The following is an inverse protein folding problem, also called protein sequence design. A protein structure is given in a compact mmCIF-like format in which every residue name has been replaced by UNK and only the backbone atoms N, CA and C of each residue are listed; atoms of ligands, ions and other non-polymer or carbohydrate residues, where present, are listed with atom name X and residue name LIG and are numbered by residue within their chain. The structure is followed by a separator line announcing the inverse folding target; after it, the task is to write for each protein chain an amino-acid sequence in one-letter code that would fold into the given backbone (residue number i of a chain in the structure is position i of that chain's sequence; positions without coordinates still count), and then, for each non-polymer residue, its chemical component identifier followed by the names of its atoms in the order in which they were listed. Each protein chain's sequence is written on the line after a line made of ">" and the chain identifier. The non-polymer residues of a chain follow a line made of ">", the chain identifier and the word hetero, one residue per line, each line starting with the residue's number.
data_IF_287948480645
#
_entry.id   IF_287948480645
#
_cell.length_a   1.000
_cell.length_b   1.000
_cell.length_c   1.000
_cell.angle_alpha   90.00
_cell.angle_beta   90.00
_cell.angle_gamma   90.00
#
_symmetry.space_group_name_H-M   'P 1'
#
loop_
_entity.id
_entity.type
_entity.pdbx_description
1 polymer ?
#
# COMPACT_ATOMS: atom_id res chain seq x y z
N UNK A 1 8.10 -5.45 -14.83
CA UNK A 1 7.37 -6.00 -13.35
C UNK A 1 7.41 -4.71 -12.26
N UNK A 2 6.69 -4.74 -11.54
CA UNK A 2 6.46 -3.81 -10.91
C UNK A 2 7.55 -4.59 -9.50
N UNK A 3 7.88 -2.75 -8.80
CA UNK A 3 8.48 -3.17 -7.66
C UNK A 3 8.16 -2.36 -6.75
N UNK A 4 7.19 -3.29 -5.97
CA UNK A 4 6.94 -1.90 -4.81
C UNK A 4 7.18 -3.44 -3.30
N UNK A 5 7.16 -2.52 -2.60
CA UNK A 5 7.96 -2.82 -1.37
C UNK A 5 7.14 -1.96 0.13
N UNK A 6 6.94 -2.67 0.84
CA UNK A 6 6.49 -2.03 2.02
C UNK A 6 7.51 -1.64 3.47
N UNK A 7 7.03 -0.91 3.97
CA UNK A 7 8.42 -0.61 5.42
C UNK A 7 7.48 -0.02 6.32
N UNK A 8 7.37 -0.24 7.76
CA UNK A 8 7.28 0.81 8.85
C UNK A 8 7.54 1.98 8.73
N UNK A 9 6.56 3.23 9.09
CA UNK A 9 7.35 4.72 8.56
C UNK A 9 8.94 4.90 10.47
N UNK A 10 8.58 3.74 11.07
CA UNK A 10 9.43 3.42 12.54
C UNK A 10 11.19 3.24 11.82
N UNK A 11 11.29 2.96 10.70
CA UNK A 11 12.27 2.23 9.88
C UNK A 11 13.12 3.44 9.23
N UNK A 12 14.06 3.16 9.26
CA UNK A 12 15.35 4.08 8.73
C UNK A 12 14.79 4.57 7.37
N UNK A 13 14.77 5.56 7.01
CA UNK A 13 14.80 6.46 5.71
C UNK A 13 15.97 5.85 5.14
N UNK A 14 15.82 5.08 3.65
CA UNK A 14 17.11 4.67 3.00
C UNK A 14 17.05 4.87 1.67
N UNK A 15 17.96 5.40 0.74
CA UNK A 15 17.97 6.20 -0.47
C UNK A 15 17.54 4.77 -1.37
N UNK A 16 17.53 3.68 -1.03
CA UNK A 16 17.11 2.44 -2.18
C UNK A 16 15.62 2.39 -2.09
N UNK A 17 14.75 2.78 -0.83
CA UNK A 17 13.19 2.75 -1.27
C UNK A 17 13.03 3.41 -2.03
N UNK A 18 13.10 4.13 -3.08
CA UNK A 18 12.85 5.13 -4.01
C UNK A 18 11.60 6.11 -3.80
N UNK A 19 10.18 5.80 -4.47
CA UNK A 19 9.63 6.55 -4.30
C UNK A 19 8.66 6.05 -2.73
N UNK A 20 8.03 7.34 -1.62
CA UNK A 20 8.00 6.55 -0.52
C UNK A 20 6.60 7.25 -0.08
N UNK A 21 5.82 6.39 -0.33
CA UNK A 21 4.45 6.63 -0.24
C UNK A 21 3.61 6.12 0.99
N UNK A 22 2.90 7.22 1.75
CA UNK A 22 2.19 6.86 2.88
C UNK A 22 0.95 6.84 2.69
N UNK A 23 0.60 5.62 3.09
CA UNK A 23 -0.54 4.83 2.76
C UNK A 23 -1.56 4.55 4.20
N UNK A 24 -1.22 5.50 5.18
CA UNK A 24 -1.77 5.50 5.96
C UNK A 24 -3.53 6.41 6.02
N UNK A 25 -4.53 6.52 6.69
CA UNK A 25 -5.43 7.73 6.89
C UNK A 25 -4.76 8.63 7.49
N UNK A 26 -4.40 8.30 8.73
CA UNK A 26 -3.77 9.42 9.92
C UNK A 26 -1.76 9.68 9.83
N UNK A 27 -1.88 11.38 9.96
CA UNK A 27 -0.50 10.98 9.76
C UNK A 27 0.26 10.40 10.79
N UNK A 28 1.36 9.64 10.86
CA UNK A 28 1.43 9.14 11.74
C UNK A 28 2.62 10.46 12.79
N UNK A 29 2.08 9.75 14.45
CA UNK A 29 2.44 10.82 15.54
C UNK A 29 4.09 10.73 15.41
N UNK A 30 4.69 11.95 15.79
CA UNK A 30 6.42 12.61 16.40
C UNK A 30 6.86 12.44 14.91
N UNK A 31 6.13 12.31 13.79
CA UNK A 31 7.07 12.81 12.72
C UNK A 31 6.78 14.21 12.38
N UNK A 32 8.13 14.62 11.97
CA UNK A 32 7.44 15.82 10.88
C UNK A 32 7.56 15.73 9.01
N UNK A 33 7.39 16.40 8.25
CA UNK A 33 7.53 15.80 6.74
C UNK A 33 9.10 15.17 6.44
N UNK A 34 9.85 16.26 7.18
CA UNK A 34 11.21 16.14 6.85
C UNK A 34 11.52 14.55 7.83
N UNK A 35 11.48 14.47 8.74
CA UNK A 35 11.69 13.36 9.59
C UNK A 35 11.01 12.30 8.92
N UNK A 36 9.33 11.73 8.51
CA UNK A 36 9.22 10.91 7.58
C UNK A 36 10.06 10.84 5.81
N UNK A 37 10.20 11.80 5.47
CA UNK A 37 10.77 11.63 4.05
C UNK A 37 9.94 10.95 3.19
N UNK A 38 8.01 11.43 3.13
CA UNK A 38 6.80 11.02 2.60
C UNK A 38 6.74 12.06 1.64
N UNK A 39 7.19 11.18 0.20
CA UNK A 39 7.02 12.15 -0.93
C UNK A 39 5.81 12.13 -1.63
N UNK A 40 4.64 11.36 -0.87
CA UNK A 40 3.31 11.10 -1.43
C UNK A 40 2.67 10.94 -0.49
N UNK A 41 1.48 10.92 -0.26
CA UNK A 41 0.28 10.75 1.28
C UNK A 41 -0.94 10.37 0.39
N UNK A 42 -1.59 9.32 0.54
CA UNK A 42 -2.64 8.42 -0.14
C UNK A 42 -3.67 8.34 0.74
N UNK A 43 -4.11 9.15 0.88
CA UNK A 43 -5.76 9.01 2.49
C UNK A 43 -6.63 8.12 1.71
N UNK A 44 -6.92 7.85 0.22
CA UNK A 44 -8.12 7.77 -0.25
C UNK A 44 -7.87 6.03 -0.30
N UNK A 45 -6.49 5.77 -0.41
CA UNK A 45 -5.96 4.21 -0.77
C UNK A 45 -6.30 3.18 0.64
N UNK A 46 -6.61 3.97 1.31
CA UNK A 46 -6.70 3.20 2.71
C UNK A 46 -8.11 2.43 3.20
N UNK A 47 -8.35 1.30 4.00
CA UNK A 47 -9.70 0.55 3.71
C UNK A 47 -10.53 1.77 5.01
N UNK A 48 -11.74 1.45 4.67
CA UNK A 48 -12.67 2.59 5.34
C UNK A 48 -12.82 2.29 6.81
N UNK A 49 -13.15 3.13 7.04
CA UNK A 49 -13.31 2.73 9.10
C UNK A 49 -13.77 1.81 9.68
N UNK A 50 -15.55 2.22 8.66
CA UNK A 50 -16.23 0.38 9.07
C UNK A 50 -15.67 -0.57 8.74
N UNK A 51 -15.05 -0.82 7.47
CA UNK A 51 -14.58 -2.09 7.77
C UNK A 51 -13.55 -2.81 8.61
N UNK A 52 -12.43 -1.35 9.08
CA UNK A 52 -11.32 -1.82 9.95
C UNK A 52 -11.87 -1.88 11.20
N UNK A 53 -12.76 -1.54 11.94
CA UNK A 53 -13.28 -1.56 13.05
C UNK A 53 -13.92 -2.99 12.87
N UNK A 54 -15.08 -3.07 11.93
CA UNK A 54 -15.34 -4.94 11.65
C UNK A 54 -14.11 -5.48 11.87
N UNK A 55 -13.18 -5.73 11.06
CA UNK A 55 -12.01 -6.74 11.18
C UNK A 55 -11.43 -6.91 12.29
N UNK A 56 -11.24 -5.86 13.04
CA UNK A 56 -10.30 -5.36 14.15
C UNK A 56 -9.44 -6.67 14.65
N UNK A 57 -8.56 -6.97 13.99
CA UNK A 57 -7.20 -8.28 14.24
C UNK A 57 -7.86 -9.45 14.14
N UNK A 58 -9.03 -9.52 13.93
CA UNK A 58 -10.45 -10.58 13.84
C UNK A 58 -9.35 -12.03 12.75
N UNK A 59 -8.44 -12.97 13.10
CA UNK A 59 -8.36 -13.38 11.62
C UNK A 59 -9.11 -14.52 10.83
N UNK A 60 -10.39 -14.65 11.82
CA UNK A 60 -11.15 -15.18 11.05
C UNK A 60 -12.05 -14.72 10.24
N UNK A 61 -11.83 -13.05 10.15
CA UNK A 61 -12.76 -12.21 9.15
C UNK A 61 -11.68 -11.42 8.37
N UNK A 62 -10.30 -12.45 8.22
CA UNK A 62 -9.49 -11.85 6.82
C UNK A 62 -10.08 -12.00 5.50
N UNK A 63 -10.17 -13.11 5.46
CA UNK A 63 -10.89 -13.34 3.83
C UNK A 63 -11.49 -12.74 3.49
N UNK A 64 -13.21 -12.34 4.35
CA UNK A 64 -13.76 -11.32 3.74
C UNK A 64 -13.65 -10.18 4.06
N UNK A 65 -12.30 -9.20 4.62
CA UNK A 65 -11.75 -8.13 4.91
C UNK A 65 -11.11 -7.64 3.83
N UNK A 66 -10.27 -8.93 3.45
CA UNK A 66 -9.60 -8.24 1.83
C UNK A 66 -10.42 -8.39 0.87
N UNK A 67 -11.25 -9.19 0.73
CA UNK A 67 -12.28 -8.83 -0.83
C UNK A 67 -12.96 -7.31 -0.63
N UNK A 68 -13.50 -6.90 0.30
CA UNK A 68 -14.17 -5.74 0.90
C UNK A 68 -13.15 -4.66 0.45
N UNK A 69 -11.76 -4.96 0.91
CA UNK A 69 -10.78 -3.95 0.41
C UNK A 69 -10.36 -3.72 -0.90
N UNK A 70 -10.03 -5.46 -1.41
CA UNK A 70 -10.20 -5.06 -3.23
C UNK A 70 -11.39 -4.14 -3.75
N UNK A 71 -12.37 -5.02 -3.71
CA UNK A 71 -13.57 -4.38 -3.69
C UNK A 71 -13.75 -2.69 -3.92
N UNK A 72 -13.07 -2.37 -2.29
CA UNK A 72 -12.91 -0.86 -2.94
C UNK A 72 -11.73 -0.09 -3.72
N UNK A 73 -10.85 -0.82 -3.79
CA UNK A 73 -9.50 -0.62 -4.25
C UNK A 73 -10.09 -0.56 -6.08
N UNK A 74 -10.92 -1.39 -6.11
CA UNK A 74 -11.15 -1.25 -7.85
C UNK A 74 -12.27 -0.57 -8.10
N UNK A 75 -13.07 0.34 -7.09
CA UNK A 75 -13.82 1.20 -6.92
C UNK A 75 -13.09 2.84 -7.13
N UNK A 76 -11.79 2.37 -6.77
CA UNK A 76 -10.98 3.63 -6.73
C UNK A 76 -9.58 3.87 -8.14
N UNK A 77 -9.88 4.26 -9.13
CA UNK A 77 -8.80 3.57 -9.87
C UNK A 77 -8.34 5.05 -10.14
N UNK A 78 -8.35 5.99 -9.57
CA UNK A 78 -7.36 7.32 -10.08
C UNK A 78 -6.55 6.91 -9.12
N UNK A 79 -6.43 6.44 -7.77
CA UNK A 79 -5.37 6.57 -6.71
C UNK A 79 -4.24 5.01 -7.56
N UNK A 80 -5.55 3.58 -7.32
CA UNK A 80 -4.69 2.74 -8.62
C UNK A 80 -3.88 3.46 -9.08
N UNK A 81 -4.05 3.61 -10.28
CA UNK A 81 -3.67 3.75 -11.33
C UNK A 81 -2.35 5.03 -11.06
N UNK A 82 -2.30 5.84 -10.42
CA UNK A 82 -1.26 6.44 -9.45
C UNK A 82 -0.22 5.69 -9.49
N UNK A 83 -0.69 5.11 -8.70
CA UNK A 83 0.56 3.71 -8.00
C UNK A 83 0.89 3.13 -9.12
N UNK A 84 0.43 2.11 -9.76
CA UNK A 84 0.84 1.42 -10.87
C UNK A 84 2.16 2.12 -12.07
N UNK A 85 1.56 3.65 -12.06
CA UNK A 85 2.58 4.41 -12.94
C UNK A 85 3.41 5.51 -12.27
N UNK A 86 3.83 4.83 -11.12
CA UNK A 86 5.14 5.53 -10.76
C UNK A 86 6.01 4.19 -10.30
N UNK A 87 5.10 2.92 -9.78
CA UNK A 87 5.73 1.91 -9.74
C UNK A 87 6.20 0.88 -10.89
N UNK A 88 5.07 1.41 -12.45
CA UNK A 88 6.69 0.64 -13.58
C UNK A 88 7.44 2.26 -13.98
N UNK A 89 7.94 3.19 -13.11
CA UNK A 89 8.62 3.66 -13.63
C UNK A 89 10.14 3.31 -12.66
N UNK A 90 9.73 2.82 -11.71
CA UNK A 90 11.06 2.81 -10.77
C UNK A 90 10.48 2.04 -9.09
N UNK A 91 11.04 1.73 -8.07
CA UNK A 91 10.73 1.23 -6.78
C UNK A 91 9.72 2.41 -6.11
N UNK A 92 8.49 1.86 -5.86
CA UNK A 92 7.78 2.23 -5.01
C UNK A 92 7.56 1.32 -3.24
N UNK A 93 7.71 2.50 -2.26
CA UNK A 93 7.96 1.96 -0.66
C UNK A 93 6.54 2.26 -0.30
N UNK A 94 5.77 1.79 -0.06
CA UNK A 94 4.19 2.00 0.80
C UNK A 94 4.77 2.13 2.19
N UNK A 95 4.48 3.06 3.07
CA UNK A 95 4.61 3.27 4.22
C UNK A 95 3.61 2.98 5.01
N UNK A 96 3.69 2.44 6.75
CA UNK A 96 2.55 2.23 6.97
C UNK A 96 2.94 2.54 8.63
N UNK A 97 1.99 2.50 9.67
CA UNK A 97 2.48 2.73 11.12
C UNK A 97 2.61 1.49 12.03
N UNK A 98 1.59 0.86 11.34
CA UNK A 98 0.73 0.11 12.24
C UNK A 98 1.78 -1.14 12.61
N UNK A 99 1.95 -1.92 14.36
CA UNK A 99 2.98 -2.75 14.80
C UNK A 99 2.84 -4.54 13.78
N UNK A 100 1.85 -4.62 13.04
CA UNK A 100 1.88 -5.29 12.54
C UNK A 100 2.03 -5.80 11.18
N UNK A 101 3.59 -6.43 10.90
CA UNK A 101 4.27 -6.43 9.61
C UNK A 101 3.64 -7.44 8.70
N UNK A 102 2.90 -8.25 9.43
CA UNK A 102 2.26 -9.40 8.22
C UNK A 102 0.81 -9.24 7.86
N UNK A 103 -0.09 -8.55 8.98
CA UNK A 103 -2.00 -8.39 8.12
C UNK A 103 -1.63 -7.19 8.68
N UNK A 104 -1.73 -6.03 7.62
CA UNK A 104 -1.71 -4.73 7.49
C UNK A 104 -2.29 -3.99 6.40
N UNK A 105 -2.66 -3.38 6.06
CA UNK A 105 -2.79 -2.59 4.88
C UNK A 105 -2.28 -2.42 3.54
N UNK A 106 -0.71 -1.84 4.04
CA UNK A 106 0.09 -1.57 2.84
C UNK A 106 0.22 -3.37 2.25
N UNK A 107 0.50 -4.44 3.06
CA UNK A 107 1.04 -5.46 2.56
C UNK A 107 -0.31 -5.56 1.73
N UNK A 108 -1.68 -5.58 1.95
CA UNK A 108 -2.88 -5.93 1.36
C UNK A 108 -2.86 -5.01 -0.04
N UNK A 109 -2.87 -3.92 -0.08
CA UNK A 109 -2.33 -2.77 -1.18
C UNK A 109 -1.45 -3.60 -2.15
N UNK A 110 -0.52 -4.24 -1.33
CA UNK A 110 1.11 -4.69 -2.68
C UNK A 110 0.65 -5.58 -3.15
N UNK A 111 -0.30 -6.79 -2.48
CA UNK A 111 -0.58 -7.74 -2.64
C UNK A 111 -1.57 -7.67 -4.10
N UNK A 112 -2.66 -6.47 -3.65
CA UNK A 112 -3.43 -6.71 -4.96
C UNK A 112 -2.87 -5.85 -6.15
N UNK A 113 -2.32 -4.77 -5.83
CA UNK A 113 -1.22 -4.51 -7.11
C UNK A 113 -0.58 -5.10 -7.63
N UNK A 114 -0.06 -6.07 -7.25
CA UNK A 114 0.94 -6.80 -7.91
C UNK A 114 0.04 -8.03 -8.44
N UNK A 115 -0.98 -8.76 -8.32
CA UNK A 115 -2.21 -9.44 -8.21
C UNK A 115 -2.59 -9.24 -9.32
N UNK A 116 -3.06 -7.77 -9.86
CA UNK A 116 -3.53 -7.22 -11.13
C UNK A 116 -2.94 -6.67 -12.19
N UNK A 117 -1.85 -6.29 -11.50
CA UNK A 117 -0.96 -5.19 -12.43
C UNK A 117 0.30 -6.35 -12.95
N UNK A 118 0.85 -7.13 -11.83
CA UNK A 118 1.79 -7.67 -12.29
C UNK A 118 2.38 -8.39 -12.83
N UNK A 119 0.84 -9.26 -13.17
CA UNK A 119 0.61 -10.55 -14.68
C UNK A 119 0.83 -9.77 -15.89
N UNK A 120 -0.04 -8.86 -16.05
CA UNK A 120 -0.04 -7.95 -17.49
C UNK A 120 1.19 -8.03 -17.78
N UNK A 121 2.27 -7.45 -16.38
CA UNK A 121 3.89 -6.95 -17.22
C UNK A 121 4.19 -8.19 -17.42
N UNK A 122 4.08 -9.26 -16.92
CA UNK A 122 4.76 -10.94 -17.31
C UNK A 122 4.35 -11.64 -18.43
N UNK A 123 2.70 -11.23 -19.09
CA UNK A 123 2.09 -11.69 -20.20
C UNK A 123 3.01 -10.95 -21.46
N UNK A 124 2.85 -9.34 -21.11
CA UNK A 124 3.87 -8.66 -21.97
C UNK A 124 5.20 -8.68 -22.67
N UNK A 125 5.61 -9.49 -21.31
CA UNK A 125 7.21 -9.47 -21.59
C UNK A 125 7.65 -11.13 -22.04
N UNK A 126 6.56 -12.10 -21.93
CA UNK A 126 6.36 -13.14 -22.44
C UNK A 126 6.95 -13.40 -24.07
N UNK A 127 7.74 -13.86 -24.70
CA UNK A 127 7.37 -14.43 -26.07
C UNK A 127 6.31 -15.07 -26.71
#
# INVERSE_FOLDING_TARGET
>A
MLDIRIKRVYDPTDPQDGLRVLVDRLWPRGFTREKLGTDMWLKEITPKNELRNWYHHNLARRKEYTQRYFAKLDSNPVAVQLLIKYAQKGRVTLLYATRDIEHNHASDLREYLLSKFGKVDREVSSP
#
